data_IF_686956281288
#
_entry.id   IF_686956281288
#
_cell.length_a   1.000
_cell.length_b   1.000
_cell.length_c   1.000
_cell.angle_alpha   90.00
_cell.angle_beta   90.00
_cell.angle_gamma   90.00
#
_symmetry.space_group_name_H-M   'P 1'
#
loop_
_entity.id
_entity.type
_entity.pdbx_description
1 polymer ?
#
# COMPACT_ATOMS: atom_id res chain seq x y z
N UNK A 1 2.67 -15.43 -0.18
CA UNK A 1 2.61 -14.29 -0.08
C UNK A 1 4.28 -14.04 0.95
N UNK A 2 4.64 -12.77 0.24
CA UNK A 2 6.01 -12.26 0.89
C UNK A 2 5.25 -11.78 2.15
N UNK A 3 6.45 -12.43 3.33
CA UNK A 3 6.41 -11.15 4.22
C UNK A 3 7.87 -10.66 4.74
N UNK A 4 8.17 -8.99 4.41
CA UNK A 4 9.05 -8.54 4.05
C UNK A 4 10.03 -8.54 4.89
N UNK A 5 9.32 -8.11 6.82
CA UNK A 5 9.78 -7.57 7.71
C UNK A 5 10.39 -9.16 8.55
N UNK A 6 10.24 -11.00 7.90
CA UNK A 6 10.19 -11.61 7.78
C UNK A 6 11.66 -12.85 7.20
N UNK A 7 11.69 -12.22 5.68
CA UNK A 7 12.34 -13.14 4.91
C UNK A 7 11.18 -14.29 4.39
N UNK A 8 10.22 -14.47 4.56
CA UNK A 8 9.57 -15.65 4.12
C UNK A 8 8.61 -15.40 3.41
N UNK A 9 8.08 -16.94 2.43
CA UNK A 9 7.09 -16.93 1.92
C UNK A 9 6.18 -17.83 2.34
N UNK A 10 4.51 -17.54 2.70
CA UNK A 10 3.58 -18.02 3.37
C UNK A 10 2.96 -18.44 2.37
N UNK A 11 2.71 -19.74 1.93
CA UNK A 11 1.10 -20.08 1.42
C UNK A 11 -0.26 -19.57 1.87
N UNK A 12 -1.11 -19.12 0.95
CA UNK A 12 -1.99 -18.70 2.08
C UNK A 12 -3.36 -20.23 1.51
N UNK A 13 -2.97 -20.51 1.10
CA UNK A 13 -3.83 -22.25 1.00
C UNK A 13 -3.51 -22.86 1.77
N UNK A 14 -2.46 -23.20 2.50
CA UNK A 14 -2.15 -24.25 3.32
C UNK A 14 -1.41 -23.93 4.32
N UNK A 15 -0.97 -22.68 4.17
CA UNK A 15 -0.13 -22.09 5.32
C UNK A 15 1.22 -22.58 5.95
N UNK A 16 1.90 -23.57 4.81
CA UNK A 16 3.42 -23.38 4.02
C UNK A 16 4.23 -22.49 4.48
N UNK A 17 5.11 -22.69 5.05
CA UNK A 17 6.01 -21.39 4.77
C UNK A 17 7.56 -21.72 3.99
N UNK A 18 7.86 -20.68 3.52
CA UNK A 18 9.53 -21.29 3.02
C UNK A 18 10.25 -19.76 3.27
N UNK A 19 11.85 -19.98 3.01
CA UNK A 19 12.81 -19.00 3.32
C UNK A 19 12.03 -18.44 1.21
N UNK A 20 12.52 -17.00 1.46
CA UNK A 20 12.61 -15.79 0.51
C UNK A 20 13.88 -16.23 0.15
N UNK A 21 14.11 -17.03 -1.54
CA UNK A 21 14.91 -17.49 -2.38
C UNK A 21 15.89 -16.57 -2.89
N UNK A 22 17.17 -16.05 -2.67
CA UNK A 22 18.11 -15.18 -2.92
C UNK A 22 18.27 -15.04 -4.47
N UNK A 23 18.09 -16.27 -5.24
CA UNK A 23 18.00 -16.34 -6.74
C UNK A 23 16.93 -17.03 -7.03
N UNK A 24 16.46 -16.75 -8.61
CA UNK A 24 15.42 -17.56 -9.18
C UNK A 24 15.61 -19.09 -9.28
N UNK A 25 14.99 -20.04 -9.13
CA UNK A 25 15.31 -21.31 -9.40
C UNK A 25 15.39 -21.57 -11.16
N UNK A 26 14.49 -20.64 -11.50
CA UNK A 26 14.40 -20.82 -13.09
C UNK A 26 15.69 -20.43 -13.84
N UNK A 27 15.88 -19.39 -13.88
CA UNK A 27 16.86 -18.57 -14.64
C UNK A 27 18.33 -17.76 -13.85
N UNK A 28 18.38 -17.98 -12.57
CA UNK A 28 19.34 -17.48 -11.70
C UNK A 28 19.80 -16.13 -11.41
N UNK A 29 18.35 -15.32 -12.13
CA UNK A 29 18.86 -13.68 -11.36
C UNK A 29 18.92 -13.35 -10.19
N UNK A 30 19.68 -12.46 -9.57
CA UNK A 30 19.92 -12.56 -8.10
C UNK A 30 18.62 -11.62 -7.30
N UNK A 31 17.81 -10.58 -8.40
CA UNK A 31 17.06 -9.67 -8.15
C UNK A 31 15.21 -10.32 -8.17
N UNK A 32 15.19 -10.82 -7.12
CA UNK A 32 13.91 -11.54 -6.77
C UNK A 32 13.63 -10.48 -6.47
N UNK A 33 11.92 -9.87 -7.35
CA UNK A 33 11.01 -8.77 -7.32
C UNK A 33 9.77 -9.36 -6.56
N UNK A 34 9.27 -8.94 -5.19
CA UNK A 34 8.00 -9.48 -4.86
C UNK A 34 7.08 -8.74 -5.55
N UNK A 35 5.96 -9.95 -6.19
CA UNK A 35 5.04 -9.85 -6.85
C UNK A 35 3.35 -9.24 -6.05
N UNK A 36 3.24 -7.94 -5.54
CA UNK A 36 1.92 -8.07 -4.73
C UNK A 36 2.78 -6.42 -3.50
N UNK A 37 3.43 -5.71 -4.10
CA UNK A 37 3.25 -4.70 -3.31
C UNK A 37 2.92 -3.27 -3.63
N UNK A 38 1.87 -3.76 -3.86
CA UNK A 38 0.42 -2.66 -4.70
C UNK A 38 0.74 -1.08 -4.51
N UNK A 39 0.15 -0.93 -3.06
CA UNK A 39 -0.07 0.18 -2.28
C UNK A 39 1.15 1.23 -2.06
N UNK A 40 2.06 0.20 -1.51
CA UNK A 40 3.43 0.22 -0.66
C UNK A 40 4.32 0.92 -1.30
N UNK A 41 4.82 0.16 -2.50
CA UNK A 41 5.33 0.72 -3.52
C UNK A 41 4.85 2.29 -4.35
N UNK A 42 3.90 2.32 -4.05
CA UNK A 42 3.52 3.35 -4.97
C UNK A 42 3.13 4.81 -3.81
N UNK A 43 3.09 4.44 -2.65
CA UNK A 43 3.80 5.41 -1.43
C UNK A 43 4.81 5.43 -1.69
N UNK A 44 6.00 5.28 -1.59
CA UNK A 44 7.53 5.11 -1.40
C UNK A 44 7.32 6.06 -2.77
N UNK A 45 7.28 5.81 -3.75
CA UNK A 45 6.83 6.43 -5.17
C UNK A 45 6.59 7.86 -4.75
N UNK A 46 5.30 8.20 -3.89
CA UNK A 46 5.37 9.15 -4.08
C UNK A 46 5.91 10.21 -3.51
N UNK A 47 6.21 9.77 -2.48
CA UNK A 47 7.09 10.10 -1.14
C UNK A 47 8.32 10.48 -1.93
N UNK A 48 8.85 10.08 -2.93
CA UNK A 48 9.87 10.16 -3.69
C UNK A 48 9.76 11.41 -4.68
N UNK A 49 9.00 11.53 -5.28
CA UNK A 49 8.50 12.21 -6.24
C UNK A 49 7.92 13.82 -5.65
N UNK A 50 6.89 13.60 -4.65
CA UNK A 50 6.49 14.80 -3.90
C UNK A 50 7.11 15.24 -2.51
N UNK A 51 8.41 15.37 -2.76
CA UNK A 51 8.78 15.36 -1.26
C UNK A 51 8.37 16.99 -0.46
N UNK A 52 7.89 16.66 0.67
CA UNK A 52 7.34 17.60 1.69
C UNK A 52 5.87 17.72 1.62
N UNK A 53 5.07 16.69 0.45
CA UNK A 53 3.48 16.42 0.49
C UNK A 53 3.43 15.16 1.81
N UNK A 54 1.72 15.81 2.14
CA UNK A 54 1.29 14.74 3.12
C UNK A 54 0.77 13.76 2.50
N UNK A 55 1.24 12.05 2.84
CA UNK A 55 0.37 11.47 1.79
C UNK A 55 -0.14 10.49 3.19
N UNK A 56 -1.49 10.21 2.63
CA UNK A 56 -2.22 8.88 3.36
C UNK A 56 -2.37 8.07 2.91
N UNK A 57 -2.38 6.75 3.55
CA UNK A 57 -2.79 5.23 3.11
C UNK A 57 -3.91 5.06 3.42
N UNK A 58 -5.14 4.44 2.74
CA UNK A 58 -6.43 4.53 2.97
C UNK A 58 -6.55 2.83 2.29
N UNK A 59 -6.62 2.11 3.18
CA UNK A 59 -6.60 0.39 2.48
C UNK A 59 -6.73 -0.40 3.68
N UNK A 60 -7.03 -1.73 3.57
CA UNK A 60 -7.29 -2.88 5.06
C UNK A 60 -6.08 -2.85 6.01
N UNK A 61 -5.06 -2.72 5.62
CA UNK A 61 -3.85 -3.25 6.35
C UNK A 61 -3.81 -1.77 7.21
N UNK A 62 -3.19 -0.45 6.38
CA UNK A 62 -3.63 0.86 7.29
C UNK A 62 -4.84 1.39 8.05
N UNK A 63 -6.12 0.65 7.72
CA UNK A 63 -7.26 1.07 9.01
C UNK A 63 -7.16 -0.46 9.78
N UNK A 64 -6.60 -0.96 9.63
CA UNK A 64 -7.15 -2.04 10.98
C UNK A 64 -6.90 -1.95 12.69
N UNK A 65 -6.29 -0.50 12.75
CA UNK A 65 -6.52 0.17 14.37
C UNK A 65 -7.71 0.89 14.38
N UNK A 66 -8.68 0.38 15.56
CA UNK A 66 -9.70 1.24 15.96
C UNK A 66 -9.15 2.45 16.06
N UNK A 67 -10.33 3.48 15.35
CA UNK A 67 -9.81 4.54 14.95
C UNK A 67 -9.30 5.27 14.02
N UNK A 68 -8.43 4.76 13.27
CA UNK A 68 -7.04 4.86 12.64
C UNK A 68 -7.88 5.71 10.81
N UNK A 69 -9.24 4.97 10.40
CA UNK A 69 -9.95 5.53 9.78
C UNK A 69 -10.62 6.47 9.63
N UNK A 70 -11.41 7.05 11.01
CA UNK A 70 -11.76 8.22 11.39
C UNK A 70 -10.65 9.13 11.16
N UNK A 71 -9.57 9.15 12.21
CA UNK A 71 -8.32 9.99 12.06
C UNK A 71 -8.03 10.49 10.78
N UNK A 72 -7.59 9.27 9.52
CA UNK A 72 -7.77 9.80 8.33
C UNK A 72 -8.46 10.44 7.66
N UNK A 73 -9.69 10.34 8.14
CA UNK A 73 -10.96 10.68 7.18
C UNK A 73 -11.39 12.62 7.72
N UNK A 74 -10.87 12.65 9.08
CA UNK A 74 -10.96 13.79 9.67
C UNK A 74 -9.78 14.52 9.13
N UNK A 75 -8.21 14.03 9.15
CA UNK A 75 -7.00 15.42 8.83
C UNK A 75 -7.29 15.31 6.96
N UNK A 76 -7.87 14.20 6.26
CA UNK A 76 -8.02 14.99 4.64
C UNK A 76 -9.72 15.71 4.96
N UNK A 77 -10.75 15.69 5.70
CA UNK A 77 -11.72 16.92 5.72
C UNK A 77 -10.80 17.44 6.04
N UNK A 78 -10.08 18.20 6.92
CA UNK A 78 -9.40 19.53 7.63
C UNK A 78 -8.36 19.78 6.12
N UNK A 79 -8.20 19.30 5.04
CA UNK A 79 -7.03 19.39 4.47
C UNK A 79 -5.75 19.59 4.59
N UNK A 80 -5.46 18.64 5.67
CA UNK A 80 -4.19 18.18 5.84
C UNK A 80 -3.13 17.47 5.27
N UNK A 81 -3.86 16.34 4.18
CA UNK A 81 -3.90 15.85 3.82
C UNK A 81 -3.37 16.40 1.83
N UNK A 82 -2.00 15.90 1.39
CA UNK A 82 -2.46 16.50 -0.20
C UNK A 82 -2.41 15.34 -1.08
N UNK A 83 -2.09 13.97 -0.73
CA UNK A 83 -2.31 13.08 -1.72
C UNK A 83 -3.05 11.83 -0.90
N UNK A 84 -4.15 11.36 -1.27
CA UNK A 84 -4.62 10.06 -0.86
C UNK A 84 -4.57 8.99 -1.77
N UNK A 85 -3.76 8.10 -1.54
CA UNK A 85 -3.63 6.57 -1.70
C UNK A 85 -4.02 5.88 -0.89
N UNK A 86 -5.13 4.44 -2.23
CA UNK A 86 -5.64 3.86 -1.31
C UNK A 86 -6.53 2.74 -2.33
N UNK A 87 -6.90 2.03 -2.26
CA UNK A 87 -7.90 0.79 -3.02
C UNK A 87 -9.32 1.22 -3.01
N UNK A 88 -10.23 0.30 -3.75
CA UNK A 88 -11.51 0.11 -3.41
C UNK A 88 -12.78 0.21 -2.15
N UNK A 89 -11.89 0.77 -1.23
CA UNK A 89 -12.51 1.35 0.03
C UNK A 89 -12.72 2.69 -0.11
N UNK A 90 -11.49 3.36 -0.84
CA UNK A 90 -12.11 5.25 -1.36
C UNK A 90 -13.47 5.21 -1.23
N UNK A 91 -13.61 4.52 -2.38
CA UNK A 91 -14.94 4.75 -3.34
C UNK A 91 -16.10 4.40 -2.18
N UNK A 92 -16.50 4.01 -1.02
CA UNK A 92 -17.42 3.69 -0.40
C UNK A 92 -17.92 4.39 0.51
N UNK A 93 -19.21 5.58 0.64
CA UNK A 93 -19.64 5.63 1.75
C UNK A 93 -18.77 7.25 2.17
N UNK A 94 -17.25 7.86 1.99
CA UNK A 94 -16.69 8.87 1.66
C UNK A 94 -16.57 9.61 0.87
N UNK A 95 -16.94 11.39 1.14
CA UNK A 95 -16.77 12.35 0.14
C UNK A 95 -15.86 12.93 1.11
N UNK A 96 -15.03 13.31 -0.14
CA UNK A 96 -13.78 14.18 -0.59
C UNK A 96 -13.74 15.83 -1.11
N UNK A 97 -14.42 16.55 -0.68
CA UNK A 97 -15.16 17.32 -1.44
C UNK A 97 -13.54 18.62 -1.90
N UNK A 98 -12.31 18.29 -1.39
CA UNK A 98 -11.56 19.14 -1.75
C UNK A 98 -10.00 18.20 -2.67
N UNK A 99 -10.82 17.41 -2.76
CA UNK A 99 -9.92 16.10 -4.14
C UNK A 99 -10.61 16.53 -5.30
N UNK A 100 -9.63 17.59 -6.46
CA UNK A 100 -10.25 17.71 -7.39
C UNK A 100 -9.54 17.07 -9.03
N UNK A 101 -8.54 15.74 -8.33
CA UNK A 101 -8.08 14.79 -9.22
C UNK A 101 -8.12 13.44 -8.73
N UNK A 102 -8.40 12.50 -9.69
CA UNK A 102 -8.47 11.11 -9.58
C UNK A 102 -7.73 10.04 -10.19
N UNK A 103 -6.97 9.40 -9.72
CA UNK A 103 -5.86 8.90 -10.80
C UNK A 103 -6.34 7.04 -10.82
N UNK A 104 -6.60 6.00 -11.98
CA UNK A 104 -6.69 4.67 -11.52
C UNK A 104 -5.45 4.35 -11.92
N UNK A 105 -4.96 3.70 -11.03
CA UNK A 105 -3.51 2.76 -11.35
C UNK A 105 -3.74 1.38 -11.72
N UNK A 106 -3.97 0.90 -13.20
CA UNK A 106 -4.23 -0.36 -13.42
C UNK A 106 -3.05 -0.90 -13.75
N UNK A 107 -2.25 -2.50 -12.97
CA UNK A 107 -1.13 -2.85 -13.29
C UNK A 107 -1.56 -4.28 -12.87
#
# INVERSE_FOLDING_TARGET
MVHHHQQKLRCHHCASEQRLPKQCPGCTAEELKPLGLGTERVENALHTLFPGKSIVRLDRDSTQKKGALEQHLQAINQGEVDIILGTQMLAKGHHFPNVTLAVLLDG
#
